data_IF_487283341164
#
_entry.id   IF_487283341164
#
_cell.length_a   1.000
_cell.length_b   1.000
_cell.length_c   1.000
_cell.angle_alpha   90.00
_cell.angle_beta   90.00
_cell.angle_gamma   90.00
#
_symmetry.space_group_name_H-M   'P 1'
#
loop_
_entity.id
_entity.type
_entity.pdbx_description
1 polymer ?
#
# COMPACT_ATOMS: atom_id res chain seq x y z
N UNK A 1 -22.51 26.34 10.93
CA UNK A 1 -21.45 26.21 9.91
C UNK A 1 -20.21 26.99 9.89
N UNK A 2 -19.01 26.45 10.65
CA UNK A 2 -17.90 27.49 10.69
C UNK A 2 -16.95 27.63 9.37
N UNK A 3 -17.30 28.80 8.97
CA UNK A 3 -16.94 29.32 7.52
C UNK A 3 -15.54 28.79 7.28
N UNK A 4 -15.38 27.86 7.01
CA UNK A 4 -14.00 27.95 5.78
C UNK A 4 -13.99 26.27 4.85
N UNK A 5 -14.54 27.15 3.43
CA UNK A 5 -14.69 25.93 2.46
C UNK A 5 -13.42 25.40 2.38
N UNK A 6 -12.68 24.05 3.45
CA UNK A 6 -11.17 24.01 2.58
C UNK A 6 -10.87 23.11 4.06
N UNK A 7 -11.41 22.32 4.59
CA UNK A 7 -11.54 21.43 5.77
C UNK A 7 -10.57 20.52 5.25
N UNK A 8 -10.48 20.04 3.87
CA UNK A 8 -9.88 18.50 3.33
C UNK A 8 -8.06 19.53 3.19
N UNK A 9 -7.72 20.59 2.74
CA UNK A 9 -6.59 21.48 2.70
C UNK A 9 -6.35 21.27 3.77
N UNK A 10 -6.51 21.69 5.25
CA UNK A 10 -6.38 21.88 6.42
C UNK A 10 -5.43 20.56 6.85
N UNK A 11 -6.05 19.53 6.61
CA UNK A 11 -6.01 18.47 6.72
C UNK A 11 -4.35 17.88 5.92
N UNK A 12 -4.70 18.21 5.23
CA UNK A 12 -3.63 18.06 4.09
C UNK A 12 -2.01 18.60 4.67
N UNK A 13 -2.32 19.85 4.79
CA UNK A 13 -1.11 21.04 5.23
C UNK A 13 -0.89 20.78 6.85
N UNK A 14 -1.71 20.30 7.59
CA UNK A 14 -1.36 19.63 8.65
C UNK A 14 -0.36 18.12 8.90
N UNK A 15 -0.57 17.34 7.64
CA UNK A 15 -0.39 16.22 7.47
C UNK A 15 1.25 16.55 7.12
N UNK A 16 1.22 17.17 6.01
CA UNK A 16 3.01 17.76 5.33
C UNK A 16 3.64 18.23 6.89
N UNK A 17 3.34 18.34 7.89
CA UNK A 17 3.90 19.33 9.23
C UNK A 17 4.64 17.26 9.22
N UNK A 18 3.80 16.68 9.53
CA UNK A 18 4.52 14.94 9.99
C UNK A 18 5.45 14.75 9.09
N UNK A 19 5.33 14.85 7.69
CA UNK A 19 6.10 14.49 6.63
C UNK A 19 7.14 14.86 6.82
N UNK A 20 7.26 16.19 7.22
CA UNK A 20 8.13 17.68 7.74
C UNK A 20 9.27 16.75 8.28
N UNK A 21 8.65 16.44 9.09
CA UNK A 21 9.47 15.95 11.03
C UNK A 21 9.86 14.62 10.78
N UNK A 22 9.19 13.99 9.60
CA UNK A 22 9.79 12.70 9.76
C UNK A 22 11.19 12.68 8.61
N UNK A 23 10.79 13.27 7.59
CA UNK A 23 11.65 14.11 6.45
C UNK A 23 13.38 13.81 7.49
N UNK A 24 12.80 15.30 8.85
CA UNK A 24 14.41 15.41 9.40
C UNK A 24 15.36 13.93 10.37
N UNK A 25 14.36 13.33 10.34
CA UNK A 25 14.60 11.75 11.13
C UNK A 25 15.12 10.89 10.21
N UNK A 26 14.54 10.55 8.69
CA UNK A 26 15.39 10.21 7.85
C UNK A 26 17.02 10.52 7.52
N UNK A 27 17.00 11.77 7.62
CA UNK A 27 17.99 12.31 7.09
C UNK A 27 19.32 12.22 8.32
N UNK A 28 18.72 11.73 9.33
CA UNK A 28 19.63 11.46 10.34
C UNK A 28 20.15 9.97 10.95
N UNK A 29 19.17 9.26 9.71
CA UNK A 29 19.63 7.41 9.45
C UNK A 29 18.56 7.08 10.36
N UNK A 30 17.31 7.71 10.99
CA UNK A 30 16.52 7.18 11.37
C UNK A 30 15.59 6.62 10.21
N UNK A 31 15.03 5.00 10.37
CA UNK A 31 14.19 4.58 9.97
C UNK A 31 13.25 4.94 10.21
N UNK A 32 11.77 4.82 9.51
CA UNK A 32 10.56 4.89 9.95
C UNK A 32 9.53 4.04 9.14
N UNK A 33 8.66 3.75 10.44
CA UNK A 33 7.27 2.71 9.81
C UNK A 33 6.32 3.65 9.86
N UNK A 34 5.12 3.69 8.81
CA UNK A 34 4.19 3.90 9.16
C UNK A 34 2.59 2.75 9.08
N UNK A 35 2.27 2.53 10.04
CA UNK A 35 1.35 1.54 9.66
C UNK A 35 -0.20 2.54 10.15
N UNK A 36 -0.90 1.49 8.55
CA UNK A 36 -2.08 2.33 8.41
C UNK A 36 -3.13 1.23 8.07
N UNK A 37 -4.63 1.43 8.45
CA UNK A 37 -5.59 0.65 8.32
C UNK A 37 -5.95 0.87 6.48
N UNK A 38 -6.35 -0.19 6.69
CA UNK A 38 -7.29 -0.48 4.55
C UNK A 38 -8.20 0.41 4.02
N UNK A 39 -8.59 0.85 3.33
CA UNK A 39 -9.96 1.66 2.90
C UNK A 39 -9.28 0.84 1.38
N UNK A 40 -11.00 1.17 0.95
CA UNK A 40 -10.77 0.58 -0.71
C UNK A 40 -11.77 1.92 -1.49
N UNK A 41 -10.44 2.07 -1.99
CA UNK A 41 -10.97 3.30 -3.03
C UNK A 41 -11.05 3.41 -4.36
N UNK A 42 -12.63 4.04 -5.38
CA UNK A 42 -12.82 3.46 -6.78
C UNK A 42 -11.79 4.30 -7.37
N UNK A 43 -11.08 3.70 -8.47
CA UNK A 43 -9.59 4.26 -9.40
C UNK A 43 -10.54 4.57 -10.68
N UNK A 44 -10.54 5.54 -11.27
CA UNK A 44 -11.30 5.16 -12.72
C UNK A 44 -9.82 4.79 -13.76
N UNK A 45 -11.04 4.05 -14.39
CA UNK A 45 -9.87 3.52 -15.80
C UNK A 45 -10.22 4.12 -16.88
N UNK A 46 -9.17 4.52 -17.92
CA UNK A 46 -9.78 5.16 -18.83
C UNK A 46 -9.47 4.29 -20.20
N UNK A 47 -9.45 3.01 -19.82
CA UNK A 47 -9.35 2.32 -20.69
C UNK A 47 -10.74 0.86 -20.77
N UNK A 48 -11.84 1.09 -19.67
CA UNK A 48 -12.52 0.22 -19.57
C UNK A 48 -13.45 0.42 -18.04
N UNK A 49 -13.42 -0.33 -17.04
CA UNK A 49 -14.30 -0.30 -16.38
C UNK A 49 -13.40 0.26 -14.50
N UNK A 50 -13.88 1.19 -14.00
CA UNK A 50 -13.30 1.59 -12.74
C UNK A 50 -13.20 0.57 -11.98
N UNK A 51 -11.80 -0.22 -11.11
CA UNK A 51 -11.56 -0.95 -10.23
C UNK A 51 -12.00 -0.25 -9.18
N UNK A 52 -11.76 -0.55 -8.28
CA UNK A 52 -11.36 -0.67 -6.22
C UNK A 52 -9.86 -1.11 -6.40
N UNK A 53 -9.43 -0.09 -5.05
CA UNK A 53 -8.11 -0.38 -5.26
C UNK A 53 -7.90 -0.38 -3.51
N UNK A 54 -7.26 -1.17 -2.90
CA UNK A 54 -7.26 -1.20 -1.44
C UNK A 54 -5.90 -0.46 -1.43
N UNK A 55 -6.08 0.71 -0.85
CA UNK A 55 -5.08 2.05 -0.09
C UNK A 55 -5.14 2.09 1.69
N UNK A 56 -3.88 2.63 1.91
CA UNK A 56 -4.22 3.35 2.95
C UNK A 56 -5.10 4.04 3.37
N UNK A 57 -6.09 3.95 4.83
CA UNK A 57 -6.73 4.99 5.46
C UNK A 57 -6.31 6.41 5.82
N UNK A 58 -5.74 6.89 4.27
CA UNK A 58 -5.91 8.33 4.69
C UNK A 58 -6.64 9.16 3.47
N UNK A 59 -6.83 10.23 3.77
CA UNK A 59 -7.86 11.31 3.00
C UNK A 59 -7.50 11.31 1.25
N UNK A 60 -8.46 11.54 0.80
CA UNK A 60 -8.54 11.00 -0.45
C UNK A 60 -9.70 11.80 -1.32
N UNK A 61 -9.58 12.91 -1.89
CA UNK A 61 -10.58 13.60 -2.55
C UNK A 61 -9.61 14.01 -4.45
N UNK A 62 -10.92 14.73 -5.12
CA UNK A 62 -10.47 15.11 -6.46
C UNK A 62 -9.22 16.38 -6.35
N UNK A 63 -9.39 16.98 -5.29
CA UNK A 63 -8.43 18.22 -5.06
C UNK A 63 -7.57 17.82 -4.40
N UNK A 64 -7.27 17.25 -3.37
CA UNK A 64 -6.73 16.86 -2.19
C UNK A 64 -6.13 15.43 -1.80
N UNK A 65 -4.90 14.88 -1.39
CA UNK A 65 -4.90 13.71 -1.25
C UNK A 65 -3.27 13.21 -0.24
N UNK A 66 -3.94 13.39 0.64
CA UNK A 66 -2.70 13.21 1.50
C UNK A 66 -2.34 11.96 1.93
N UNK A 67 -3.34 10.78 1.07
CA UNK A 67 -3.22 9.11 0.63
C UNK A 67 -1.75 9.23 -0.57
N UNK A 68 -2.15 10.03 -1.37
CA UNK A 68 -1.10 10.06 -2.57
C UNK A 68 0.61 10.64 -2.21
N UNK A 69 0.12 12.31 -1.56
CA UNK A 69 1.27 12.64 -0.75
C UNK A 69 2.90 11.59 -0.05
N UNK A 70 1.68 10.70 0.52
CA UNK A 70 2.20 10.14 1.67
C UNK A 70 2.94 9.32 1.48
N UNK A 71 2.19 8.65 0.24
CA UNK A 71 2.47 7.33 -0.68
C UNK A 71 3.72 7.62 -1.63
N UNK A 72 3.56 8.72 -2.01
CA UNK A 72 4.83 9.00 -3.09
C UNK A 72 6.09 9.41 -1.99
N UNK A 73 5.90 10.44 -1.04
CA UNK A 73 6.96 10.68 -0.01
C UNK A 73 7.64 8.95 0.05
N UNK A 74 7.03 8.43 0.82
CA UNK A 74 7.57 6.94 1.22
C UNK A 74 8.43 5.92 0.43
N UNK A 75 9.36 5.47 0.71
CA UNK A 75 10.02 4.63 -0.42
C UNK A 75 9.54 3.15 -0.47
N UNK A 76 8.35 3.18 0.40
CA UNK A 76 8.11 1.32 0.31
C UNK A 76 6.95 1.58 0.60
N UNK A 77 5.55 0.86 0.24
CA UNK A 77 4.14 1.14 0.26
C UNK A 77 3.95 -0.51 0.11
N UNK A 78 3.46 -1.22 1.51
CA UNK A 78 2.95 -2.13 1.40
C UNK A 78 1.86 -3.17 2.00
N UNK A 79 1.06 -3.88 1.14
CA UNK A 79 0.07 -4.30 1.49
C UNK A 79 0.26 -5.67 2.64
N UNK A 80 -0.71 -5.56 3.33
CA UNK A 80 -0.61 -6.88 4.51
C UNK A 80 -1.83 -7.49 4.06
N UNK A 81 -2.13 -8.47 3.23
CA UNK A 81 -3.32 -9.42 3.43
C UNK A 81 -2.93 -11.01 3.54
N UNK A 82 -3.64 -11.72 2.76
CA UNK A 82 -3.72 -13.35 2.85
C UNK A 82 -3.64 -13.52 1.19
N UNK A 83 -2.80 -14.62 1.05
CA UNK A 83 -2.41 -15.15 0.19
C UNK A 83 -3.96 -15.65 -0.73
N UNK A 84 -3.68 -15.78 -2.33
CA UNK A 84 -4.78 -16.54 -2.71
C UNK A 84 -6.01 -16.04 -2.35
N UNK A 85 -6.53 -14.93 -2.27
CA UNK A 85 -7.26 -14.22 -2.22
C UNK A 85 -8.67 -14.19 -3.46
N UNK A 86 -9.08 -15.75 -3.39
CA UNK A 86 -10.40 -15.81 -4.39
C UNK A 86 -11.67 -14.86 -4.42
N UNK A 87 -12.06 -14.49 -4.95
CA UNK A 87 -13.54 -14.18 -4.76
C UNK A 87 -14.26 -15.67 -5.56
N UNK A 88 -15.04 -16.03 -4.49
CA UNK A 88 -16.19 -17.02 -4.72
C UNK A 88 -17.61 -16.63 -5.13
N UNK A 89 -17.51 -17.00 -6.94
CA UNK A 89 -18.37 -16.17 -7.43
C UNK A 89 -19.91 -16.99 -6.95
N UNK A 90 -21.04 -16.41 -6.63
CA UNK A 90 -22.44 -17.24 -6.37
C UNK A 90 -23.12 -16.79 -7.49
N UNK A 91 -23.77 -18.06 -8.30
CA UNK A 91 -23.97 -17.93 -9.72
C UNK A 91 -23.50 -17.13 -11.01
N UNK A 92 -23.86 -16.34 -11.78
CA UNK A 92 -23.56 -15.40 -12.91
C UNK A 92 -22.67 -14.25 -12.12
N UNK A 93 -23.10 -13.46 -11.35
CA UNK A 93 -22.44 -13.23 -10.44
C UNK A 93 -21.59 -12.59 -9.56
N UNK A 94 -20.64 -11.91 -10.06
CA UNK A 94 -19.55 -11.48 -9.58
C UNK A 94 -19.71 -10.38 -8.16
N UNK A 95 -20.33 -11.12 -7.73
CA UNK A 95 -20.84 -10.56 -5.81
C UNK A 95 -20.85 -11.74 -4.88
N UNK A 96 -19.15 -12.80 -4.95
CA UNK A 96 -18.48 -13.48 -4.04
C UNK A 96 -18.48 -12.56 -3.14
N UNK A 97 -19.04 -13.33 -1.48
CA UNK A 97 -18.02 -13.20 -0.67
C UNK A 97 -16.39 -13.86 -0.88
N UNK A 98 -15.10 -13.08 -0.36
CA UNK A 98 -13.72 -13.02 -1.00
C UNK A 98 -13.66 -14.42 -0.09
N UNK A 99 -13.73 -16.06 -0.66
CA UNK A 99 -13.33 -16.97 0.48
C UNK A 99 -11.91 -17.45 -0.08
N UNK A 100 -10.87 -16.87 0.80
CA UNK A 100 -9.95 -17.13 0.63
C UNK A 100 -9.70 -18.79 2.21
N UNK A 101 -9.30 -19.79 1.38
CA UNK A 101 -9.53 -21.04 2.21
C UNK A 101 -8.10 -21.13 2.81
N UNK A 102 -6.96 -20.52 1.98
CA UNK A 102 -5.84 -20.52 2.88
C UNK A 102 -5.78 -18.80 3.49
N UNK A 103 -5.53 -19.08 4.81
CA UNK A 103 -4.99 -18.05 5.82
C UNK A 103 -3.42 -17.61 6.41
N UNK A 104 -2.95 -18.03 5.02
CA UNK A 104 -1.22 -17.73 5.10
C UNK A 104 -1.47 -15.98 4.77
N UNK A 105 -0.68 -15.12 5.70
CA UNK A 105 -0.12 -13.96 5.59
C UNK A 105 1.05 -13.87 4.69
N UNK A 106 0.85 -12.73 3.71
CA UNK A 106 1.40 -12.22 2.81
C UNK A 106 1.82 -10.74 2.75
N UNK A 107 2.75 -10.33 2.54
CA UNK A 107 3.16 -8.57 2.64
C UNK A 107 3.43 -8.57 0.86
N UNK A 108 2.11 -8.08 0.22
CA UNK A 108 2.61 -7.45 -0.85
C UNK A 108 3.63 -6.21 -1.18
N UNK A 109 4.39 -6.87 -2.13
CA UNK A 109 5.44 -5.31 -2.39
C UNK A 109 5.34 -4.64 -3.98
N UNK A 110 4.97 -5.74 -4.77
CA UNK A 110 4.93 -5.25 -6.24
C UNK A 110 3.26 -4.49 -6.06
N UNK A 111 3.13 -3.42 -6.63
CA UNK A 111 1.77 -2.90 -7.25
C UNK A 111 1.08 -3.65 -8.21
N UNK A 112 -0.34 -3.63 -7.72
CA UNK A 112 -1.22 -4.69 -8.91
C UNK A 112 -2.49 -2.97 -8.91
N UNK A 113 -3.53 -3.96 -9.79
CA UNK A 113 -4.66 -3.17 -9.78
C UNK A 113 -5.43 -3.11 -8.90
N UNK A 114 -5.79 -4.22 -7.96
CA UNK A 114 -6.27 -4.23 -6.79
C UNK A 114 -6.02 -3.62 -5.42
N UNK A 115 -4.69 -3.25 -5.64
CA UNK A 115 -3.91 -2.90 -4.41
C UNK A 115 -2.68 -1.87 -4.74
N UNK A 116 -2.98 -0.85 -3.63
CA UNK A 116 -1.35 0.64 -4.06
C UNK A 116 -0.33 -0.47 -2.75
N UNK A 117 0.58 -0.85 -3.76
CA UNK A 117 2.05 -1.10 -3.46
C UNK A 117 3.21 -0.06 -4.08
N UNK A 118 4.29 -0.05 -3.89
CA UNK A 118 5.39 0.48 -4.13
C UNK A 118 6.67 0.31 -3.26
N UNK A 119 7.69 -0.06 -4.15
CA UNK A 119 8.88 0.06 -3.58
C UNK A 119 10.11 0.57 -4.77
N UNK A 120 10.62 1.52 -4.11
CA UNK A 120 11.93 2.72 -5.13
C UNK A 120 12.95 1.70 -5.50
N UNK A 121 13.25 0.20 -4.49
CA UNK A 121 14.30 -0.61 -4.74
C UNK A 121 13.77 -1.87 -5.83
N UNK A 122 12.54 -2.03 -5.90
CA UNK A 122 11.99 -2.73 -6.89
C UNK A 122 12.85 -3.69 -7.82
N UNK A 123 13.75 -2.64 -8.88
CA UNK A 123 14.22 -3.37 -9.84
C UNK A 123 15.66 -3.72 -9.38
N UNK A 124 15.66 -4.50 -8.56
CA UNK A 124 16.81 -5.19 -7.63
C UNK A 124 16.49 -6.26 -7.30
N UNK A 125 15.03 -7.19 -7.11
CA UNK A 125 14.61 -8.68 -6.89
C UNK A 125 13.59 -9.04 -8.25
N UNK A 126 14.66 -10.61 -8.71
CA UNK A 126 13.82 -10.91 -9.64
C UNK A 126 14.32 -12.19 -9.00
N UNK A 127 12.81 -13.30 -9.06
CA UNK A 127 13.11 -14.58 -8.42
C UNK A 127 14.62 -15.05 -8.96
N UNK A 128 14.02 -16.44 -8.85
CA UNK A 128 15.42 -17.74 -9.59
C UNK A 128 15.37 -17.93 -10.92
N UNK A 129 14.20 -16.91 -10.97
CA UNK A 129 13.94 -17.46 -12.61
C UNK A 129 13.53 -16.45 -13.50
N UNK A 130 13.82 -15.30 -13.09
CA UNK A 130 14.16 -13.85 -13.93
C UNK A 130 12.79 -13.36 -13.76
N UNK A 131 11.51 -13.82 -12.38
CA UNK A 131 10.06 -13.00 -12.26
C UNK A 131 10.51 -12.02 -11.26
N UNK A 132 9.81 -10.88 -11.20
CA UNK A 132 9.80 -10.06 -10.57
C UNK A 132 8.95 -10.81 -9.46
N UNK A 133 9.27 -10.29 -7.74
CA UNK A 133 8.65 -10.70 -6.65
C UNK A 133 7.65 -10.11 -5.95
N UNK A 134 6.52 -10.29 -6.36
CA UNK A 134 4.89 -9.66 -6.13
C UNK A 134 4.62 -9.75 -4.89
N UNK A 135 5.22 -10.71 -3.72
CA UNK A 135 4.61 -10.51 -2.42
C UNK A 135 5.86 -11.87 -1.87
N UNK A 136 6.15 -10.96 -0.37
CA UNK A 136 6.75 -12.19 0.89
C UNK A 136 6.13 -12.75 1.48
N UNK A 137 5.73 -14.29 1.55
CA UNK A 137 5.07 -14.87 2.83
C UNK A 137 6.11 -15.23 3.68
N UNK A 138 5.96 -15.19 5.18
CA UNK A 138 6.68 -15.62 5.62
C UNK A 138 6.26 -17.52 6.27
N UNK A 139 7.24 -17.99 6.29
CA UNK A 139 7.26 -19.97 6.74
C UNK A 139 6.89 -19.52 8.21
N UNK A 140 7.71 -18.59 8.67
CA UNK A 140 7.90 -18.60 10.29
C UNK A 140 7.68 -17.03 10.92
N UNK A 141 7.15 -17.11 12.40
CA UNK A 141 7.42 -16.11 12.99
C UNK A 141 8.99 -15.25 13.20
N UNK A 142 9.77 -15.94 12.80
CA UNK A 142 11.35 -15.00 12.93
C UNK A 142 11.78 -15.12 11.71
N UNK A 143 11.08 -15.29 10.66
CA UNK A 143 11.27 -15.32 9.31
C UNK A 143 11.65 -13.21 9.22
N UNK A 144 13.04 -13.02 9.01
CA UNK A 144 13.59 -12.03 8.90
C UNK A 144 13.76 -11.18 7.48
N UNK A 145 12.73 -12.86 5.87
CA UNK A 145 13.35 -11.53 5.17
C UNK A 145 12.92 -9.85 4.21
N UNK A 146 11.54 -10.18 4.66
CA UNK A 146 11.19 -8.27 4.60
C UNK A 146 12.30 -7.47 5.19
N UNK A 147 13.24 -8.00 6.35
CA UNK A 147 14.10 -6.78 6.87
C UNK A 147 15.57 -6.78 5.71
N UNK A 148 15.97 -7.81 5.49
CA UNK A 148 17.04 -8.10 4.64
C UNK A 148 16.52 -7.58 3.06
N UNK A 149 15.12 -7.42 2.97
CA UNK A 149 15.09 -6.90 1.77
C UNK A 149 14.90 -4.92 1.55
N UNK A 150 14.53 -4.44 2.77
CA UNK A 150 14.18 -2.87 3.35
C UNK A 150 15.57 -2.66 3.65
N UNK A 151 16.60 -3.60 4.38
CA UNK A 151 17.49 -3.18 4.55
C UNK A 151 18.64 -4.09 4.34
N UNK A 152 19.19 -3.94 2.86
CA UNK A 152 20.56 -5.01 2.50
C UNK A 152 21.67 -4.70 2.89
N UNK A 153 22.27 -5.40 3.67
CA UNK A 153 24.12 -5.61 4.16
C UNK A 153 24.47 -5.31 3.15
N UNK A 154 25.28 -4.44 3.22
CA UNK A 154 26.64 -3.83 2.34
C UNK A 154 27.62 -4.66 2.28
#
# INVERSE_FOLDING_TARGET
AYGWNDGSSHVLDAFRLILQDLDALVRRGVNIGLICQEQSVSISNPEGQDYLQACPRLHHDRQYSSMLETCEWADHVFRISYLNSAIVAEGERIAGKVASHDTTRAIYIGGAMDHRAKSRTLNRFVGEEGELIDCVSFENPADSTLWDFLFPKE
#
